data_IF_583219372183
#
_entry.id   IF_583219372183
#
_cell.length_a   1.000
_cell.length_b   1.000
_cell.length_c   1.000
_cell.angle_alpha   90.00
_cell.angle_beta   90.00
_cell.angle_gamma   90.00
#
_symmetry.space_group_name_H-M   'P 1'
#
loop_
_entity.id
_entity.type
_entity.pdbx_description
1 polymer ?
#
# COMPACT_ATOMS: atom_id res chain seq x y z
N UNK A 1 -8.45 -16.11 13.86
CA UNK A 1 -7.87 -14.50 14.57
C UNK A 1 -8.19 -13.72 13.72
N UNK A 2 -8.92 -12.45 14.29
CA UNK A 2 -9.54 -11.44 13.43
C UNK A 2 -8.48 -10.49 13.23
N UNK A 3 -7.45 -9.81 12.28
CA UNK A 3 -6.43 -8.89 12.32
C UNK A 3 -6.51 -7.42 12.37
N UNK A 4 -8.05 -6.64 11.97
CA UNK A 4 -8.28 -5.50 12.08
C UNK A 4 -9.13 -5.24 11.01
N UNK A 5 -9.91 -4.10 10.93
CA UNK A 5 -10.66 -3.55 9.85
C UNK A 5 -9.14 -2.66 8.80
N UNK A 6 -9.57 -2.82 7.22
CA UNK A 6 -9.46 -1.86 6.68
C UNK A 6 -10.36 -1.23 5.65
N UNK A 7 -9.83 -0.29 5.90
CA UNK A 7 -11.41 0.68 5.05
C UNK A 7 -10.59 1.60 4.10
N UNK A 8 -10.99 1.76 2.77
CA UNK A 8 -11.02 2.52 1.14
C UNK A 8 -11.47 3.40 0.70
N UNK A 9 -11.16 4.34 0.49
CA UNK A 9 -12.01 5.41 0.26
C UNK A 9 -11.40 5.45 -1.56
N UNK A 10 -12.34 4.93 -2.16
CA UNK A 10 -12.20 4.62 -3.71
C UNK A 10 -11.82 5.84 -4.37
N UNK A 11 -12.42 7.37 -4.06
CA UNK A 11 -12.40 8.79 -4.70
C UNK A 11 -11.50 9.31 -4.34
N UNK A 12 -10.72 8.97 -2.96
CA UNK A 12 -9.09 9.61 -2.64
C UNK A 12 -7.99 8.81 -3.62
N UNK A 13 -8.29 7.16 -3.68
CA UNK A 13 -7.45 6.51 -4.18
C UNK A 13 -7.41 6.64 -5.65
N UNK A 14 -8.74 7.08 -6.43
CA UNK A 14 -8.63 7.81 -7.44
C UNK A 14 -7.82 9.13 -7.73
N UNK A 15 -7.92 9.50 -6.79
CA UNK A 15 -7.64 11.21 -7.22
C UNK A 15 -5.67 11.40 -6.51
N UNK A 16 -5.49 9.96 -5.90
CA UNK A 16 -3.54 10.08 -5.75
C UNK A 16 -3.23 8.85 -6.63
N UNK A 17 -3.69 8.26 -7.34
CA UNK A 17 -3.57 7.21 -8.34
C UNK A 17 -3.03 8.24 -9.58
N UNK A 18 -3.36 9.09 -10.08
CA UNK A 18 -3.23 10.01 -11.05
C UNK A 18 -1.60 10.93 -10.56
N UNK A 19 -1.03 11.18 -9.09
CA UNK A 19 0.25 11.62 -8.68
C UNK A 19 1.27 10.59 -8.42
N UNK A 20 0.91 9.34 -7.83
CA UNK A 20 1.68 8.24 -7.20
C UNK A 20 1.84 6.98 -8.25
N UNK A 21 0.63 6.18 -8.33
CA UNK A 21 0.85 4.48 -9.04
C UNK A 21 1.10 5.50 -10.83
N UNK A 22 -0.16 6.12 -11.00
CA UNK A 22 -0.64 6.20 -12.45
C UNK A 22 -1.41 5.56 -12.57
N UNK A 23 -2.07 4.34 -12.03
CA UNK A 23 -3.36 4.10 -12.07
C UNK A 23 -4.11 3.37 -10.70
N UNK A 24 -5.24 3.46 -11.13
CA UNK A 24 -6.02 3.46 -9.97
C UNK A 24 -5.68 1.80 -9.36
N UNK A 25 -6.19 0.74 -10.24
CA UNK A 25 -5.73 -0.44 -9.33
C UNK A 25 -4.68 -1.08 -8.81
N UNK A 26 -3.38 -0.44 -8.73
CA UNK A 26 -2.36 -0.01 -8.39
C UNK A 26 -2.27 0.42 -7.00
N UNK A 27 -2.98 1.85 -7.24
CA UNK A 27 -3.36 2.70 -5.69
C UNK A 27 -3.98 1.64 -5.33
N UNK A 28 -5.22 1.63 -5.84
CA UNK A 28 -6.25 0.48 -4.66
C UNK A 28 -5.32 -0.76 -4.38
N UNK A 29 -4.51 -0.90 -4.88
CA UNK A 29 -3.83 -2.90 -4.20
C UNK A 29 -2.71 -2.09 -3.31
N UNK A 30 -2.17 -1.36 -3.69
CA UNK A 30 -1.04 -0.70 -2.89
C UNK A 30 -1.49 0.00 -1.32
N UNK A 31 -2.67 0.63 -1.74
CA UNK A 31 -3.37 0.96 -0.11
C UNK A 31 -4.18 -0.32 0.55
N UNK A 32 -4.51 -1.20 0.17
CA UNK A 32 -4.90 -2.59 0.84
C UNK A 32 -3.28 -3.30 1.20
N UNK A 33 -2.49 -3.01 0.54
CA UNK A 33 -1.29 -3.83 1.10
C UNK A 33 -0.94 -3.00 2.17
N UNK A 34 -0.86 -1.64 2.07
CA UNK A 34 -0.63 -0.90 2.98
C UNK A 34 -1.15 -1.07 4.39
N UNK A 35 -2.29 -0.86 4.25
CA UNK A 35 -3.36 -1.41 5.51
C UNK A 35 -3.06 -2.37 6.25
N UNK A 36 -2.80 -3.93 5.03
CA UNK A 36 -2.37 -5.05 5.56
C UNK A 36 -0.93 -5.05 6.34
N UNK A 37 -0.28 -3.80 5.99
CA UNK A 37 1.10 -3.92 6.84
C UNK A 37 1.12 -3.97 8.13
N UNK A 38 0.51 -2.66 8.40
CA UNK A 38 0.04 -1.88 9.10
C UNK A 38 -0.69 -2.29 10.78
N UNK A 39 -1.59 -3.39 9.97
CA UNK A 39 -2.20 -4.52 11.29
C UNK A 39 -1.28 -5.63 11.48
N UNK A 40 -0.12 -5.91 10.63
CA UNK A 40 1.03 -6.45 10.83
C UNK A 40 2.04 -6.16 11.72
N UNK A 41 1.98 -4.93 12.26
CA UNK A 41 3.00 -3.52 13.13
C UNK A 41 3.79 -3.16 11.92
N UNK A 42 3.62 -3.16 10.96
CA UNK A 42 4.87 -2.36 10.15
C UNK A 42 4.37 -1.13 10.16
N UNK A 43 5.08 0.02 10.54
CA UNK A 43 5.03 1.17 10.20
C UNK A 43 6.34 2.29 9.07
N UNK A 44 6.07 3.66 9.33
CA UNK A 44 6.27 4.19 8.50
C UNK A 44 6.75 5.71 9.15
N UNK A 45 6.79 5.74 10.59
CA UNK A 45 7.50 7.14 11.04
C UNK A 45 8.75 7.19 11.03
N UNK A 46 9.47 6.19 10.99
CA UNK A 46 11.26 6.72 10.91
C UNK A 46 11.37 6.66 9.66
N UNK A 47 12.84 7.15 9.20
CA UNK A 47 13.31 6.86 7.70
C UNK A 47 13.28 5.45 7.41
N UNK A 48 14.15 4.84 8.79
CA UNK A 48 14.52 3.21 8.32
C UNK A 48 13.02 2.32 8.25
N UNK A 49 12.15 2.71 8.37
CA UNK A 49 10.95 1.92 9.16
C UNK A 49 9.99 1.81 7.49
N UNK A 50 10.17 3.37 6.84
CA UNK A 50 9.18 3.90 5.68
C UNK A 50 10.55 3.32 4.84
N UNK A 51 11.35 2.96 4.44
CA UNK A 51 12.31 2.34 3.35
C UNK A 51 11.82 0.60 3.55
N UNK A 52 11.93 -0.16 4.49
CA UNK A 52 11.51 -1.38 5.02
C UNK A 52 10.06 -2.01 4.82
N UNK A 53 9.01 -0.55 5.12
CA UNK A 53 7.83 -1.39 5.02
C UNK A 53 7.26 -1.18 3.09
N UNK A 54 8.37 0.05 2.75
CA UNK A 54 7.79 0.09 0.78
C UNK A 54 8.55 -0.65 0.24
N UNK A 55 9.68 -1.49 0.41
CA UNK A 55 10.14 -2.87 -0.22
C UNK A 55 9.34 -4.05 0.28
N UNK A 56 8.78 -3.95 1.03
CA UNK A 56 7.84 -4.91 1.54
C UNK A 56 6.23 -4.79 0.57
N UNK A 57 5.86 -3.60 0.22
CA UNK A 57 4.81 -2.85 -0.15
C UNK A 57 4.73 -3.42 -1.84
N UNK A 58 6.14 -3.20 -2.23
CA UNK A 58 6.61 -3.11 -3.66
C UNK A 58 6.97 -4.91 -3.45
N UNK A 59 7.29 -5.57 -3.16
CA UNK A 59 7.22 -7.24 -3.14
C UNK A 59 5.78 -8.11 -3.06
N UNK A 60 5.02 -7.52 -2.48
CA UNK A 60 3.83 -7.69 -2.47
C UNK A 60 2.86 -7.62 -3.67
N UNK A 61 2.85 -6.44 -4.34
CA UNK A 61 2.51 -6.00 -5.40
C UNK A 61 3.27 -6.71 -6.62
N UNK A 62 4.49 -6.67 -6.64
CA UNK A 62 5.40 -7.52 -7.96
C UNK A 62 4.76 -9.01 -8.05
N UNK A 63 4.79 -9.59 -6.69
CA UNK A 63 3.91 -10.62 -6.45
C UNK A 63 2.98 -11.00 -7.48
N UNK A 64 1.87 -9.93 -7.28
CA UNK A 64 0.24 -10.01 -7.65
C UNK A 64 0.27 -8.99 -8.93
N UNK A 65 1.39 -8.89 -9.39
CA UNK A 65 1.53 -8.39 -11.35
C UNK A 65 1.35 -7.19 -11.40
N UNK A 66 1.21 -6.35 -10.29
CA UNK A 66 1.60 -4.98 -10.02
C UNK A 66 2.70 -4.20 -9.42
N UNK A 67 3.28 -3.06 -10.48
CA UNK A 67 4.46 -2.46 -9.98
C UNK A 67 4.45 -0.93 -10.51
N UNK A 68 4.70 -0.11 -8.87
CA UNK A 68 4.82 1.31 -9.38
C UNK A 68 6.34 1.47 -9.12
N UNK A 69 6.64 3.04 -9.47
CA UNK A 69 7.42 3.58 -9.85
C UNK A 69 8.07 4.17 -8.53
#
# INVERSE_FOLDING_TARGET
MLLGDIVLCPVVAGRQAAAHTGDYDTELALLLVHGVLHLLGHDHAEPAEAAAMRERERAHLARHGRVWS
#
